data_IF_330829166935
#
_entry.id   IF_330829166935
#
_cell.length_a   1.000
_cell.length_b   1.000
_cell.length_c   1.000
_cell.angle_alpha   90.00
_cell.angle_beta   90.00
_cell.angle_gamma   90.00
#
_symmetry.space_group_name_H-M   'P 1'
#
loop_
_entity.id
_entity.type
_entity.pdbx_description
1 polymer ?
#
# COMPACT_ATOMS: atom_id res chain seq x y z
N UNK A 1 32.23 8.53 -18.31
CA UNK A 1 31.66 8.01 -17.08
C UNK A 1 30.31 7.36 -17.18
N UNK A 2 30.08 5.99 -17.36
CA UNK A 2 28.80 5.49 -17.19
C UNK A 2 28.28 5.67 -16.12
N UNK A 3 26.69 6.39 -16.61
CA UNK A 3 25.70 6.63 -15.47
C UNK A 3 25.24 5.42 -14.83
N UNK A 4 25.50 5.14 -13.83
CA UNK A 4 24.83 4.46 -12.50
C UNK A 4 23.65 3.51 -12.98
N UNK A 5 23.46 2.34 -13.01
CA UNK A 5 22.16 1.68 -13.82
C UNK A 5 20.94 1.73 -12.58
N UNK A 6 20.14 2.27 -13.73
CA UNK A 6 18.31 2.75 -13.32
C UNK A 6 18.84 1.31 -12.19
N UNK A 7 18.01 2.18 -10.68
CA UNK A 7 17.60 0.68 -9.61
C UNK A 7 15.73 0.30 -10.28
N UNK A 8 16.47 -1.02 -10.21
CA UNK A 8 14.90 -1.84 -10.76
C UNK A 8 14.14 -1.84 -9.67
N UNK A 9 13.30 -1.54 -9.34
CA UNK A 9 11.91 -1.19 -7.65
C UNK A 9 10.94 -2.25 -8.64
N UNK A 10 10.29 -3.24 -7.70
CA UNK A 10 9.05 -3.66 -8.10
C UNK A 10 8.47 -3.32 -6.99
N UNK A 11 7.15 -2.94 -7.19
CA UNK A 11 5.87 -1.97 -6.19
C UNK A 11 4.76 -3.15 -6.78
N UNK A 12 4.41 -4.50 -5.52
CA UNK A 12 3.42 -5.35 -5.88
C UNK A 12 2.39 -4.99 -4.63
N UNK A 13 0.97 -5.34 -5.04
CA UNK A 13 0.35 -4.98 -4.21
C UNK A 13 -1.13 -5.58 -4.05
N UNK A 14 -1.92 -5.82 -3.10
CA UNK A 14 -3.34 -6.46 -3.32
C UNK A 14 -4.57 -5.27 -3.02
N UNK A 15 -5.35 -5.34 -4.05
CA UNK A 15 -6.47 -4.08 -3.80
C UNK A 15 -7.76 -5.01 -4.26
N UNK A 16 -8.52 -4.54 -3.16
CA UNK A 16 -10.13 -4.70 -3.20
C UNK A 16 -11.12 -4.01 -4.30
N UNK A 17 -10.88 -2.64 -4.04
CA UNK A 17 -11.74 -1.80 -5.16
C UNK A 17 -10.74 -0.79 -5.65
N UNK A 18 -9.78 -1.42 -6.10
CA UNK A 18 -8.66 -0.39 -7.70
C UNK A 18 -7.89 0.59 -7.23
N UNK A 19 -8.28 0.98 -5.61
CA UNK A 19 -7.59 2.31 -5.33
C UNK A 19 -6.29 2.48 -5.16
N UNK A 20 -5.59 1.28 -4.53
CA UNK A 20 -4.59 1.02 -4.21
C UNK A 20 -3.44 0.93 -5.80
N UNK A 21 -4.44 0.65 -6.51
CA UNK A 21 -3.51 0.33 -7.53
C UNK A 21 -3.06 1.62 -8.27
N UNK A 22 -4.05 2.44 -8.06
CA UNK A 22 -3.83 4.34 -8.11
C UNK A 22 -3.02 4.73 -7.24
N UNK A 23 -2.53 4.48 -5.85
CA UNK A 23 -1.39 4.66 -5.37
C UNK A 23 -0.02 4.33 -6.14
N UNK A 24 -0.15 2.95 -6.57
CA UNK A 24 0.77 2.03 -6.98
C UNK A 24 1.56 3.02 -8.34
N UNK A 25 0.30 3.27 -9.35
CA UNK A 25 0.61 4.22 -9.99
C UNK A 25 1.29 5.70 -10.18
N UNK A 26 0.95 6.18 -8.67
CA UNK A 26 1.51 7.40 -8.57
C UNK A 26 2.97 7.21 -8.18
N UNK A 27 2.78 6.51 -7.27
CA UNK A 27 4.60 6.02 -6.77
C UNK A 27 5.30 5.61 -8.19
N UNK A 28 5.15 5.12 -8.76
CA UNK A 28 5.49 4.59 -10.28
C UNK A 28 6.14 6.08 -11.12
N UNK A 29 5.10 6.47 -11.50
CA UNK A 29 5.31 8.11 -11.65
C UNK A 29 6.27 8.67 -11.22
N UNK A 30 6.43 8.87 -9.63
CA UNK A 30 7.22 9.82 -9.04
C UNK A 30 8.88 8.69 -9.18
N UNK A 31 8.53 7.89 -8.88
CA UNK A 31 10.33 7.25 -8.99
C UNK A 31 10.90 6.84 -10.40
N UNK A 32 10.20 6.70 -11.27
CA UNK A 32 10.31 6.90 -12.17
C UNK A 32 11.28 8.32 -13.00
N UNK A 33 10.41 9.16 -12.45
CA UNK A 33 10.63 10.70 -12.78
C UNK A 33 12.35 10.81 -12.01
N UNK A 34 12.40 10.51 -10.93
CA UNK A 34 13.73 9.83 -10.50
C UNK A 34 14.58 9.04 -10.86
N UNK A 35 14.58 8.08 -11.92
CA UNK A 35 16.04 7.74 -12.88
C UNK A 35 15.43 5.92 -12.14
N UNK A 36 14.35 5.50 -11.22
CA UNK A 36 14.08 4.08 -10.70
C UNK A 36 13.58 3.88 -11.92
N UNK A 37 13.61 2.57 -12.52
CA UNK A 37 12.82 1.80 -13.66
C UNK A 37 11.93 0.68 -12.89
N UNK A 38 10.54 1.02 -12.91
CA UNK A 38 9.41 0.53 -12.00
C UNK A 38 8.52 -0.94 -12.80
N UNK A 39 8.46 -1.60 -12.12
CA UNK A 39 7.84 -2.61 -12.31
C UNK A 39 6.17 -2.60 -11.46
N UNK A 40 5.00 -2.31 -11.67
CA UNK A 40 3.96 -2.57 -11.09
C UNK A 40 2.62 -4.04 -11.16
N UNK A 41 3.10 -4.66 -10.41
CA UNK A 41 1.77 -5.98 -10.26
C UNK A 41 1.23 -6.70 -9.29
N UNK A 42 0.42 -7.23 -9.74
CA UNK A 42 -0.56 -7.82 -8.63
C UNK A 42 -0.10 -8.70 -7.56
N UNK A 43 -0.37 -8.26 -6.43
CA UNK A 43 0.67 -9.52 -5.63
C UNK A 43 0.37 -11.24 -5.99
N UNK A 44 -0.84 -11.67 -6.75
CA UNK A 44 -1.13 -12.88 -6.74
C UNK A 44 -0.11 -13.21 -8.33
N UNK A 45 0.35 -12.46 -8.89
CA UNK A 45 1.04 -12.61 -9.82
C UNK A 45 2.73 -12.19 -9.85
N UNK A 46 3.12 -12.27 -8.72
CA UNK A 46 4.52 -11.69 -8.11
C UNK A 46 5.47 -12.79 -7.94
N UNK A 47 4.97 -13.90 -8.02
CA UNK A 47 5.73 -14.90 -7.77
C UNK A 47 6.12 -15.35 -9.73
N UNK A 48 5.42 -14.91 -10.49
CA UNK A 48 6.21 -15.43 -11.86
C UNK A 48 7.38 -14.36 -12.45
N UNK A 49 7.91 -13.37 -11.76
CA UNK A 49 8.79 -12.67 -11.48
C UNK A 49 10.03 -13.61 -10.86
N UNK A 50 10.93 -13.12 -11.58
CA UNK A 50 12.42 -13.05 -10.71
C UNK A 50 12.50 -11.74 -9.96
N UNK A 51 12.23 -12.24 -8.33
CA UNK A 51 11.98 -10.88 -7.32
C UNK A 51 13.47 -10.54 -7.08
N UNK A 52 14.51 -11.82 -7.02
CA UNK A 52 16.28 -11.31 -7.04
C UNK A 52 16.42 -10.00 -7.80
N UNK A 53 15.37 -10.02 -9.16
CA UNK A 53 16.63 -9.01 -10.22
C UNK A 53 15.93 -8.07 -10.03
N UNK A 54 15.11 -7.19 -9.08
CA UNK A 54 14.95 -6.24 -8.65
C UNK A 54 16.01 -5.74 -7.14
N UNK A 55 16.04 -4.53 -7.07
CA UNK A 55 17.10 -3.83 -6.23
C UNK A 55 16.36 -3.33 -4.99
N UNK A 56 14.73 -2.97 -5.39
CA UNK A 56 13.92 -2.78 -4.14
C UNK A 56 12.73 -3.18 -4.54
N UNK A 57 11.82 -3.62 -3.17
CA UNK A 57 10.35 -4.21 -3.12
C UNK A 57 9.78 -3.28 -2.08
N UNK A 58 8.52 -2.92 -2.60
CA UNK A 58 7.52 -2.37 -1.67
C UNK A 58 5.69 -3.23 -2.12
N UNK A 59 5.81 -3.43 -0.94
CA UNK A 59 4.40 -4.18 -1.01
C UNK A 59 3.39 -3.78 -0.31
N UNK A 60 2.37 -2.88 -1.16
CA UNK A 60 0.93 -2.06 -0.66
C UNK A 60 -0.78 -3.14 -0.84
N UNK A 61 -0.87 -2.83 0.41
CA UNK A 61 -2.69 -3.65 0.62
C UNK A 61 -3.64 -2.85 1.36
N UNK A 62 -4.90 -2.74 0.61
CA UNK A 62 -5.66 -2.34 1.33
C UNK A 62 -6.37 -2.90 2.27
N UNK A 63 -7.11 -2.70 2.77
CA UNK A 63 -7.79 -3.24 4.01
C UNK A 63 -9.52 -3.39 3.87
N UNK A 64 -9.61 -4.78 4.11
CA UNK A 64 -11.08 -4.90 3.90
C UNK A 64 -11.40 -5.48 5.09
N UNK A 65 -12.73 -5.18 5.50
CA UNK A 65 -13.06 -5.76 7.52
C UNK A 65 -12.17 -6.09 8.18
N UNK A 66 -11.01 -4.88 8.25
CA UNK A 66 -9.78 -4.59 9.44
C UNK A 66 -9.30 -5.65 9.11
N UNK A 67 -9.26 -6.10 7.75
CA UNK A 67 -7.43 -7.03 7.85
C UNK A 67 -7.16 -6.78 6.12
N UNK A 68 -5.62 -7.07 6.24
CA UNK A 68 -5.37 -7.27 4.74
C UNK A 68 -5.88 -8.74 4.17
N UNK A 69 -5.86 -8.78 2.74
CA UNK A 69 -6.03 -10.04 2.48
C UNK A 69 -5.14 -10.98 3.09
N UNK A 70 -5.27 -12.55 3.33
CA UNK A 70 -4.55 -13.66 3.40
C UNK A 70 -2.92 -13.54 2.98
N UNK A 71 -3.19 -13.42 1.18
CA UNK A 71 -2.39 -13.23 0.02
C UNK A 71 -1.20 -12.47 0.62
N UNK A 72 -1.40 -11.30 1.50
CA UNK A 72 -0.16 -10.37 1.93
C UNK A 72 0.95 -10.93 2.63
N UNK A 73 0.09 -11.77 3.89
CA UNK A 73 1.12 -12.28 5.10
C UNK A 73 1.63 -13.39 3.82
N UNK A 74 0.91 -14.23 3.15
CA UNK A 74 1.42 -15.72 2.56
C UNK A 74 3.01 -15.26 1.93
N UNK A 75 3.00 -14.20 1.56
CA UNK A 75 3.87 -13.74 0.30
C UNK A 75 4.82 -13.21 1.05
N UNK A 76 4.76 -12.11 1.75
CA UNK A 76 6.02 -11.91 3.11
C UNK A 76 6.49 -13.14 4.04
N UNK A 77 5.97 -13.77 4.14
CA UNK A 77 6.64 -15.13 5.12
C UNK A 77 7.33 -15.93 3.91
N UNK A 78 6.44 -16.07 3.21
CA UNK A 78 7.62 -16.58 1.48
C UNK A 78 8.64 -15.76 1.26
N UNK A 79 8.61 -15.05 1.13
CA UNK A 79 9.51 -13.86 0.55
C UNK A 79 10.18 -13.55 1.50
N UNK A 80 10.30 -13.56 2.97
CA UNK A 80 10.85 -13.20 4.10
C UNK A 80 12.45 -12.74 3.87
N UNK A 81 13.40 -13.66 3.44
CA UNK A 81 14.51 -13.22 3.46
C UNK A 81 15.29 -12.35 2.73
N UNK A 82 14.39 -12.36 1.43
CA UNK A 82 14.77 -11.55 0.19
C UNK A 82 13.94 -10.29 0.82
N UNK A 83 13.54 -9.94 0.99
CA UNK A 83 12.82 -8.52 1.66
C UNK A 83 13.58 -8.33 2.50
N UNK A 84 14.09 -8.76 3.23
CA UNK A 84 15.26 -8.71 4.78
C UNK A 84 16.81 -8.21 3.75
N UNK A 85 17.19 -9.25 2.79
CA UNK A 85 18.28 -9.14 2.27
C UNK A 85 18.68 -7.22 1.30
N UNK A 86 17.05 -6.38 1.16
CA UNK A 86 17.30 -5.61 0.22
C UNK A 86 16.65 -4.32 0.63
N UNK A 87 16.73 -3.06 0.27
CA UNK A 87 15.74 -2.12 0.40
C UNK A 87 14.25 -2.49 0.06
N UNK A 88 13.10 -2.34 1.28
CA UNK A 88 12.28 -3.20 1.20
C UNK A 88 10.71 -1.88 2.05
N UNK A 89 9.73 -1.83 1.32
CA UNK A 89 8.62 -1.03 1.86
C UNK A 89 7.24 -1.58 2.10
N UNK A 90 6.73 -1.16 3.16
CA UNK A 90 5.35 -1.67 3.17
C UNK A 90 4.16 -0.04 3.02
N UNK A 91 3.30 -0.35 2.39
CA UNK A 91 2.19 0.61 2.87
C UNK A 91 0.52 -0.14 2.90
N UNK A 92 0.00 0.28 3.89
CA UNK A 92 -1.13 0.21 4.09
C UNK A 92 -2.32 0.76 3.71
N UNK A 93 -3.30 1.10 2.81
CA UNK A 93 -4.70 1.47 2.37
C UNK A 93 -5.62 1.27 3.15
N UNK A 94 -6.13 2.28 3.76
CA UNK A 94 -7.68 1.90 4.94
C UNK A 94 -8.23 3.20 4.86
N UNK A 95 -9.38 3.27 4.94
CA UNK A 95 -10.53 4.55 5.29
C UNK A 95 -10.09 5.24 6.70
N UNK A 96 -9.89 4.29 7.48
CA UNK A 96 -9.74 4.95 9.12
C UNK A 96 -8.11 5.77 9.08
N UNK A 97 -7.50 6.08 8.41
CA UNK A 97 -6.77 6.39 7.92
C UNK A 97 -6.55 8.00 7.44
N UNK A 98 -8.16 8.55 7.17
CA UNK A 98 -8.52 10.15 7.13
C UNK A 98 -8.43 10.51 8.45
N UNK A 99 -8.19 9.63 9.38
CA UNK A 99 -8.49 10.56 10.75
C UNK A 99 -6.86 10.68 11.45
N UNK A 100 -6.70 12.09 11.38
CA UNK A 100 -5.11 12.91 11.80
C UNK A 100 -4.64 11.78 12.85
N UNK A 101 -5.46 11.12 13.81
CA UNK A 101 -4.74 10.57 14.94
C UNK A 101 -4.45 9.00 14.55
N UNK A 102 -5.03 8.61 13.07
CA UNK A 102 -4.63 7.42 12.97
C UNK A 102 -4.00 7.40 11.24
N UNK A 103 -3.00 8.19 10.85
CA UNK A 103 -2.92 8.07 9.63
C UNK A 103 -0.96 7.92 9.48
N UNK A 104 -0.21 7.21 10.68
CA UNK A 104 0.75 7.12 10.67
C UNK A 104 0.92 5.68 10.97
N UNK A 105 2.02 4.34 10.52
CA UNK A 105 1.82 3.04 10.90
C UNK A 105 1.67 2.69 12.14
N UNK A 106 2.25 3.57 13.21
CA UNK A 106 2.32 3.88 14.56
C UNK A 106 1.05 3.18 15.23
N UNK A 107 0.19 4.55 14.74
CA UNK A 107 -1.04 5.06 15.40
C UNK A 107 -2.48 4.48 14.80
N UNK A 108 -2.27 3.84 12.85
CA UNK A 108 -2.93 3.32 12.35
C UNK A 108 -3.14 1.58 12.97
N UNK A 109 -4.17 1.26 14.03
CA UNK A 109 -4.51 -0.13 14.35
C UNK A 109 -4.69 -1.13 13.46
N UNK A 110 -4.51 -1.44 12.17
CA UNK A 110 -4.75 -2.11 11.31
C UNK A 110 -3.18 -2.60 10.75
N UNK A 111 -3.13 -1.52 10.56
CA UNK A 111 -1.41 -1.54 10.09
C UNK A 111 -0.76 -2.09 11.14
N UNK A 112 -0.65 -1.41 12.07
CA UNK A 112 0.25 -1.80 13.28
C UNK A 112 0.12 -3.37 13.64
N UNK A 113 -1.40 -3.89 13.81
CA UNK A 113 -1.69 -5.03 14.12
C UNK A 113 -0.75 -6.29 13.49
N UNK A 114 -1.09 -5.76 11.65
CA UNK A 114 -0.46 -6.90 10.35
C UNK A 114 0.98 -6.34 10.78
N UNK A 115 2.08 -5.67 10.95
CA UNK A 115 3.24 -5.71 11.05
C UNK A 115 3.68 -6.76 12.20
N UNK A 116 2.91 -6.56 13.24
CA UNK A 116 3.04 -7.19 14.26
C UNK A 116 3.10 -9.07 13.99
N UNK A 117 2.14 -9.27 13.05
CA UNK A 117 2.06 -10.76 12.55
C UNK A 117 2.40 -11.20 11.76
N UNK A 118 3.50 -10.54 11.15
CA UNK A 118 4.91 -11.01 10.24
C UNK A 118 6.06 -10.52 11.02
N UNK A 119 6.54 -11.34 10.62
CA UNK A 119 8.36 -11.04 11.08
C UNK A 119 9.11 -10.04 10.13
N UNK A 120 8.92 -10.31 8.73
CA UNK A 120 9.59 -9.22 8.37
C UNK A 120 9.44 -7.29 9.10
N UNK A 121 10.60 -6.99 8.71
CA UNK A 121 10.70 -5.67 8.68
C UNK A 121 10.89 -4.63 7.81
N UNK A 122 9.87 -3.85 7.00
CA UNK A 122 10.00 -3.28 6.35
C UNK A 122 11.09 -1.74 6.88
N UNK A 123 12.09 -1.51 5.95
CA UNK A 123 12.85 -0.15 6.29
C UNK A 123 12.07 0.85 6.16
N UNK A 124 10.56 0.90 5.05
CA UNK A 124 10.10 1.86 5.29
C UNK A 124 8.58 1.69 5.44
N UNK A 125 7.83 2.25 5.95
CA UNK A 125 5.94 2.21 6.18
C UNK A 125 5.69 3.22 6.02
N UNK A 126 4.30 3.11 5.35
CA UNK A 126 3.51 4.26 5.44
C UNK A 126 1.80 3.90 5.51
N UNK A 127 1.22 4.72 5.49
CA UNK A 127 -0.65 3.94 5.92
C UNK A 127 -0.84 5.59 4.64
N UNK A 128 -1.83 5.36 4.01
CA UNK A 128 -2.30 5.88 3.21
C UNK A 128 -4.10 6.24 3.39
N UNK A 129 -4.78 6.99 3.57
CA UNK A 129 -6.62 7.09 3.23
C UNK A 129 -6.94 6.53 2.17
N UNK A 130 -7.58 5.73 2.15
CA UNK A 130 -8.68 5.17 0.46
C UNK A 130 -9.26 6.48 -0.29
N UNK A 131 -10.31 5.68 -0.59
CA UNK A 131 -11.19 6.07 -1.29
C UNK A 131 -12.21 5.43 -1.35
N UNK A 132 -13.70 6.52 -0.47
CA UNK A 132 -14.99 5.93 -0.11
C UNK A 132 -15.93 6.11 -1.99
N UNK A 133 -16.48 4.89 -2.53
CA UNK A 133 -17.29 4.95 -3.41
C UNK A 133 -18.62 4.12 -3.80
N UNK A 134 -19.47 4.40 -2.73
CA UNK A 134 -20.97 3.57 -2.32
C UNK A 134 -21.17 3.06 -3.20
N UNK A 135 -21.33 3.65 -4.69
CA UNK A 135 -22.25 3.08 -6.11
C UNK A 135 -21.78 1.68 -6.41
N UNK A 136 -20.24 1.61 -6.53
CA UNK A 136 -19.60 0.46 -6.35
C UNK A 136 -19.74 -0.38 -5.50
N UNK A 137 -20.29 -0.66 -4.25
CA UNK A 137 -20.58 -1.60 -2.95
C UNK A 137 -21.49 -2.36 -3.60
N UNK A 138 -21.33 -3.91 -3.22
CA UNK A 138 -22.45 -4.14 -3.05
C UNK A 138 -23.36 -3.90 -2.16
N UNK A 139 -25.00 -4.32 -2.07
CA UNK A 139 -25.84 -3.94 -0.95
C UNK A 139 -25.01 -4.18 0.47
N UNK A 140 -24.66 -5.43 0.82
CA UNK A 140 -24.61 -5.63 2.35
C UNK A 140 -23.30 -4.95 2.60
N UNK A 141 -22.19 -5.04 1.61
CA UNK A 141 -20.84 -4.19 1.87
C UNK A 141 -21.29 -2.48 1.90
N UNK A 142 -22.00 -1.90 1.36
CA UNK A 142 -22.62 -0.51 0.96
C UNK A 142 -23.37 -0.27 2.92
N UNK A 143 -23.94 -1.32 3.08
CA UNK A 143 -24.97 -1.33 4.28
C UNK A 143 -23.70 -1.46 5.34
N UNK A 144 -23.04 -2.42 5.81
CA UNK A 144 -21.63 -2.60 6.18
C UNK A 144 -20.94 -0.86 6.62
N UNK A 145 -20.37 -0.56 5.45
CA UNK A 145 -19.10 0.35 5.28
C UNK A 145 -20.11 1.88 5.91
N UNK A 146 -21.70 1.78 5.29
CA UNK A 146 -22.34 2.86 6.37
C UNK A 146 -22.33 3.13 7.24
N UNK A 147 -22.40 1.49 8.18
CA UNK A 147 -22.45 1.50 9.95
C UNK A 147 -21.08 2.26 10.22
N UNK A 148 -19.91 1.35 9.34
CA UNK A 148 -18.57 1.87 10.33
C UNK A 148 -18.32 3.65 10.01
N UNK A 149 -19.23 3.93 9.00
CA UNK A 149 -18.85 5.53 8.74
C UNK A 149 -19.80 6.30 10.14
N UNK A 150 -21.14 6.11 10.05
CA UNK A 150 -21.92 6.38 11.35
C UNK A 150 -20.69 6.20 12.36
N UNK A 151 -20.64 5.38 12.84
CA UNK A 151 -19.46 5.28 14.20
C UNK A 151 -18.63 5.94 14.06
N UNK A 152 -18.29 6.15 13.31
CA UNK A 152 -16.34 6.96 12.94
C UNK A 152 -17.13 8.23 12.36
N UNK A 153 -18.29 9.02 12.80
CA UNK A 153 -18.10 9.95 11.62
C UNK A 153 -18.13 10.81 10.73
N UNK A 154 -18.25 9.71 9.64
CA UNK A 154 -17.80 9.47 8.67
C UNK A 154 -19.44 9.83 7.53
N UNK A 155 -18.59 10.25 5.80
CA UNK A 155 -19.81 10.02 5.29
C UNK A 155 -20.80 8.83 4.81
N UNK A 156 -22.34 9.22 5.22
CA UNK A 156 -22.94 8.55 4.94
C UNK A 156 -24.23 8.11 4.04
N UNK A 157 -23.85 9.10 3.00
CA UNK A 157 -24.95 9.16 1.91
C UNK A 157 -24.17 7.77 0.56
N UNK A 158 -25.35 6.76 0.59
CA UNK A 158 -25.04 6.14 -0.21
C UNK A 158 -24.87 6.41 -1.72
N UNK A 159 -24.65 7.01 -2.21
CA UNK A 159 -24.66 8.06 -3.72
C UNK A 159 -22.81 8.85 -3.29
N UNK A 160 -22.43 8.88 -2.08
CA UNK A 160 -20.95 9.84 -2.06
C UNK A 160 -19.83 8.77 -2.46
N UNK A 161 -19.23 9.74 -3.74
CA UNK A 161 -17.46 8.74 -3.98
C UNK A 161 -17.03 10.47 -2.68
N UNK A 162 -16.14 9.76 -2.00
CA UNK A 162 -15.02 10.81 -1.54
C UNK A 162 -13.85 10.01 -1.63
N UNK A 163 -12.68 10.95 -1.87
CA UNK A 163 -10.90 10.42 -1.83
C UNK A 163 -10.50 11.27 -0.73
N UNK A 164 -9.93 10.41 -0.02
CA UNK A 164 -8.80 11.29 1.54
C UNK A 164 -8.17 10.87 1.24
N UNK A 165 -7.15 10.47 0.16
CA UNK A 165 -5.88 10.35 -0.27
C UNK A 165 -5.31 11.20 -0.55
N UNK A 166 -4.12 11.61 0.92
CA UNK A 166 -3.00 12.55 0.55
C UNK A 166 -1.96 12.26 -0.68
N UNK A 167 -2.08 12.84 -1.42
CA UNK A 167 -1.53 12.49 -2.44
C UNK A 167 0.67 12.73 -2.69
N UNK A 168 0.70 14.15 -1.79
CA UNK A 168 1.83 15.14 -1.14
C UNK A 168 2.72 14.01 -0.51
N UNK A 169 1.70 12.72 0.46
CA UNK A 169 2.23 12.24 1.34
C UNK A 169 2.74 10.44 0.52
N UNK A 170 2.04 10.19 -0.38
CA UNK A 170 2.17 9.13 -0.97
C UNK A 170 3.27 9.67 -2.15
N UNK A 171 3.94 10.84 -2.64
CA UNK A 171 4.87 11.10 -3.42
C UNK A 171 6.11 11.07 -2.46
N UNK A 172 6.02 11.88 -1.20
CA UNK A 172 6.96 11.86 0.00
C UNK A 172 7.46 10.74 -0.30
N UNK A 173 6.67 9.33 0.06
CA UNK A 173 6.70 7.81 0.48
C UNK A 173 7.54 7.67 -1.06
N UNK A 174 6.96 7.83 -2.01
CA UNK A 174 7.93 7.34 -3.50
C UNK A 174 9.54 8.19 -3.46
N UNK A 175 9.33 9.45 -2.61
CA UNK A 175 10.48 9.86 -3.17
C UNK A 175 11.60 9.11 -1.53
N UNK A 176 11.15 9.18 -0.57
CA UNK A 176 11.88 8.05 0.65
C UNK A 176 12.32 7.17 -0.14
N UNK A 177 11.61 6.36 -0.65
CA UNK A 177 11.84 4.61 -0.92
C UNK A 177 13.00 4.77 -2.15
N UNK A 178 13.39 5.51 -3.00
CA UNK A 178 14.18 5.85 -3.67
C UNK A 178 15.41 6.17 -2.93
N UNK A 179 15.20 6.96 -1.94
CA UNK A 179 16.47 7.25 -1.18
C UNK A 179 17.10 6.17 0.11
N UNK A 180 16.27 4.90 -0.18
CA UNK A 180 16.41 3.80 0.70
C UNK A 180 17.64 3.05 0.30
N UNK A 181 18.63 2.89 0.79
CA UNK A 181 20.07 1.97 0.78
C UNK A 181 20.43 0.95 1.50
N UNK A 182 21.07 -0.19 1.09
CA UNK A 182 21.20 -1.60 1.82
C UNK A 182 21.77 -0.62 2.94
#
# INVERSE_FOLDING_TARGET
MNAPAAQRTLITYATTDGHTLRICQRLQQVMEALGSQVTVILLAQADALDLASFDRIVVGASIRYGHHQPLVAEFINRHQALLESRPSAFFSVNIVARKPDKNTPETNPYCRKFLKSVAWKPALTAVFAGKLDYPRYGFIDRQMIRFIMLITKGPTDPKAVVEFTDWNKVESFGREVCALTV
#
